data_IF_618780587013
#
_entry.id   IF_618780587013
#
_cell.length_a   1.000
_cell.length_b   1.000
_cell.length_c   1.000
_cell.angle_alpha   90.00
_cell.angle_beta   90.00
_cell.angle_gamma   90.00
#
_symmetry.space_group_name_H-M   'P 1'
#
loop_
_entity.id
_entity.type
_entity.pdbx_description
1 polymer ?
#
# COMPACT_ATOMS: atom_id res chain seq x y z
N UNK A 1 19.03 -32.64 27.42
CA UNK A 1 19.82 -31.43 26.47
C UNK A 1 19.73 -32.50 25.24
N UNK A 2 18.28 -32.75 24.81
CA UNK A 2 18.79 -33.83 23.62
C UNK A 2 18.59 -32.61 22.38
N UNK A 3 17.72 -31.63 22.22
CA UNK A 3 17.47 -31.19 21.07
C UNK A 3 17.99 -30.38 20.27
N UNK A 4 18.67 -29.93 21.05
CA UNK A 4 19.99 -29.12 20.27
C UNK A 4 20.88 -30.09 19.62
N UNK A 5 21.41 -31.05 20.20
CA UNK A 5 22.30 -31.68 19.69
C UNK A 5 21.59 -32.07 18.11
N UNK A 6 20.07 -32.25 18.36
CA UNK A 6 19.51 -32.90 16.83
C UNK A 6 19.60 -31.62 16.12
N UNK A 7 19.46 -30.59 16.27
CA UNK A 7 19.33 -29.34 15.08
C UNK A 7 20.98 -29.22 14.92
N UNK A 8 21.66 -29.50 15.92
CA UNK A 8 23.62 -29.54 15.40
C UNK A 8 23.63 -30.38 14.43
N UNK A 9 23.04 -32.06 14.53
CA UNK A 9 23.73 -32.75 13.46
C UNK A 9 22.77 -32.37 12.33
N UNK A 10 21.70 -31.63 12.44
CA UNK A 10 21.33 -31.27 10.64
C UNK A 10 21.89 -29.73 9.89
N UNK A 11 22.78 -29.26 10.98
CA UNK A 11 23.75 -28.53 10.00
C UNK A 11 23.28 -27.04 10.63
N UNK A 12 22.17 -26.85 11.94
CA UNK A 12 22.18 -25.65 12.50
C UNK A 12 22.62 -25.42 13.41
N UNK A 13 23.38 -23.91 13.35
CA UNK A 13 23.79 -23.44 15.12
C UNK A 13 22.58 -22.99 15.59
N UNK A 14 22.19 -23.83 16.33
CA UNK A 14 21.21 -22.95 17.01
C UNK A 14 21.50 -23.15 18.75
N UNK A 15 21.25 -22.35 19.22
CA UNK A 15 22.08 -21.97 21.12
C UNK A 15 20.36 -22.76 22.12
N UNK A 16 20.71 -23.15 22.92
CA UNK A 16 19.84 -23.04 23.80
C UNK A 16 18.86 -21.72 24.24
N UNK A 17 19.50 -20.91 24.36
CA UNK A 17 19.06 -19.53 25.15
C UNK A 17 18.17 -19.18 23.52
N UNK A 18 18.60 -19.18 22.66
CA UNK A 18 17.94 -19.11 21.04
C UNK A 18 16.24 -20.07 21.34
N UNK A 19 16.19 -21.06 21.19
CA UNK A 19 15.41 -22.45 21.22
C UNK A 19 14.15 -21.77 22.09
N UNK A 20 14.58 -21.64 23.79
CA UNK A 20 14.00 -21.43 24.51
C UNK A 20 13.26 -20.06 24.42
N UNK A 21 14.02 -18.85 23.87
CA UNK A 21 13.35 -17.69 23.42
C UNK A 21 12.53 -17.88 22.82
N UNK A 22 12.24 -18.49 21.75
CA UNK A 22 11.48 -18.77 20.71
C UNK A 22 10.56 -19.53 20.93
N UNK A 23 10.33 -20.63 21.94
CA UNK A 23 9.30 -21.15 22.61
C UNK A 23 8.41 -20.52 23.57
N UNK A 24 9.72 -19.70 24.34
CA UNK A 24 8.90 -18.72 25.02
C UNK A 24 7.48 -17.85 24.26
N UNK A 25 8.08 -17.32 23.14
CA UNK A 25 7.68 -16.16 22.43
C UNK A 25 6.58 -16.40 21.71
N UNK A 26 6.34 -18.13 21.43
CA UNK A 26 6.29 -18.35 20.18
C UNK A 26 4.29 -17.70 19.42
N UNK A 27 3.55 -17.79 20.29
CA UNK A 27 2.32 -17.10 19.85
C UNK A 27 2.81 -15.37 19.36
N UNK A 28 3.59 -14.81 19.94
CA UNK A 28 3.96 -13.59 19.43
C UNK A 28 4.56 -13.49 18.34
N UNK A 29 5.55 -14.69 18.07
CA UNK A 29 5.99 -14.74 16.58
C UNK A 29 5.08 -15.30 15.84
N UNK A 30 3.82 -16.29 15.83
CA UNK A 30 3.04 -16.77 14.68
C UNK A 30 1.96 -15.17 14.57
N UNK A 31 1.63 -14.48 16.16
CA UNK A 31 0.99 -13.78 15.54
C UNK A 31 1.55 -12.30 14.81
N UNK A 32 3.01 -11.83 14.79
CA UNK A 32 3.70 -10.89 13.74
C UNK A 32 3.53 -11.79 12.28
N UNK A 33 3.99 -12.79 12.41
CA UNK A 33 3.73 -13.67 10.70
C UNK A 33 2.73 -13.56 10.10
N UNK A 34 1.70 -13.51 10.68
CA UNK A 34 0.16 -13.43 10.08
C UNK A 34 -0.13 -11.77 9.80
N UNK A 35 0.01 -11.14 10.33
CA UNK A 35 0.05 -9.38 10.29
C UNK A 35 1.07 -9.15 9.46
N UNK A 36 2.16 -9.19 9.59
CA UNK A 36 3.07 -8.54 8.56
C UNK A 36 3.90 -9.86 7.10
N UNK A 37 3.15 -10.96 7.08
CA UNK A 37 4.00 -12.02 6.35
C UNK A 37 5.15 -12.45 7.16
N UNK A 38 6.21 -13.19 6.19
CA UNK A 38 6.90 -13.85 6.14
C UNK A 38 8.32 -13.24 6.06
N UNK A 39 8.26 -12.00 5.25
CA UNK A 39 9.70 -10.90 5.57
C UNK A 39 9.59 -10.54 6.28
N UNK A 40 9.64 -10.52 7.81
CA UNK A 40 10.31 -9.51 8.62
C UNK A 40 10.76 -10.89 9.83
N UNK A 41 11.87 -10.55 9.67
CA UNK A 41 13.01 -10.92 10.28
C UNK A 41 13.05 -10.71 11.62
N UNK A 42 12.66 -9.26 11.68
CA UNK A 42 12.24 -8.10 13.25
C UNK A 42 10.82 -7.50 13.07
N UNK A 43 10.21 -8.11 14.08
CA UNK A 43 8.58 -6.95 14.47
C UNK A 43 9.37 -5.81 15.03
N UNK A 44 9.28 -4.93 14.25
CA UNK A 44 9.72 -3.20 14.94
C UNK A 44 8.23 -3.16 14.80
N UNK A 45 8.01 -2.44 16.36
CA UNK A 45 7.56 -1.77 16.56
C UNK A 45 7.46 -0.57 16.03
N UNK A 46 6.29 0.06 15.42
CA UNK A 46 6.01 1.46 15.14
C UNK A 46 6.70 2.75 16.31
N UNK A 47 7.15 3.38 16.13
CA UNK A 47 7.63 4.38 16.86
C UNK A 47 6.42 5.05 17.58
N UNK A 48 5.15 4.70 17.34
CA UNK A 48 4.12 5.71 18.24
C UNK A 48 2.98 4.76 17.58
N UNK A 49 2.40 3.57 18.58
CA UNK A 49 1.19 3.07 18.03
C UNK A 49 0.16 3.74 18.00
N UNK A 50 0.35 4.84 18.96
CA UNK A 50 -1.18 5.65 18.59
C UNK A 50 -1.44 6.10 17.42
N UNK A 51 -0.43 6.87 17.30
CA UNK A 51 -0.59 7.79 15.92
C UNK A 51 -0.21 7.30 14.51
N UNK A 52 0.16 5.80 14.04
CA UNK A 52 0.15 4.98 13.34
C UNK A 52 -1.16 4.38 13.20
N UNK A 53 -2.37 4.16 13.99
CA UNK A 53 -3.33 3.37 14.26
C UNK A 53 -4.82 4.69 13.94
N UNK A 54 -4.20 5.89 14.76
CA UNK A 54 -4.87 6.90 13.90
C UNK A 54 -5.04 7.00 12.24
N UNK A 55 -3.56 7.28 11.76
CA UNK A 55 -3.57 7.60 11.05
C UNK A 55 -3.59 6.18 9.25
N UNK A 56 -3.77 4.72 9.98
CA UNK A 56 -4.26 3.97 9.40
C UNK A 56 -5.22 3.85 9.20
N UNK A 57 -6.41 3.99 10.20
CA UNK A 57 -8.08 4.35 9.85
C UNK A 57 -8.14 5.57 8.94
N UNK A 58 -7.13 6.95 9.21
CA UNK A 58 -7.63 7.96 8.01
C UNK A 58 -7.29 7.72 6.53
N UNK A 59 -6.43 6.73 6.26
CA UNK A 59 -5.97 6.15 5.31
C UNK A 59 -6.81 5.42 4.44
N UNK A 60 -7.87 4.49 5.67
CA UNK A 60 -8.84 3.47 5.01
C UNK A 60 -10.06 4.04 4.64
N UNK A 61 -10.30 5.20 5.49
CA UNK A 61 -11.25 6.37 5.39
C UNK A 61 -11.71 6.87 3.81
N UNK A 62 -10.29 6.98 3.55
CA UNK A 62 -10.20 7.80 2.52
C UNK A 62 -10.20 7.14 0.85
N UNK A 63 -9.24 5.99 1.16
CA UNK A 63 -9.92 5.00 0.25
C UNK A 63 -11.28 4.26 0.06
N UNK A 64 -11.79 4.07 1.27
CA UNK A 64 -13.60 3.85 0.55
C UNK A 64 -13.87 4.98 -0.08
N UNK A 65 -13.44 5.89 0.10
CA UNK A 65 -14.15 7.46 -0.53
C UNK A 65 -13.72 7.41 -1.79
N UNK A 66 -12.84 6.66 -2.33
CA UNK A 66 -12.17 6.31 -3.83
C UNK A 66 -11.20 7.45 -4.28
N UNK A 67 -10.98 8.38 -3.20
CA UNK A 67 -9.37 9.08 -3.19
C UNK A 67 -8.41 8.31 -3.72
N UNK A 68 -7.79 8.49 -4.88
CA UNK A 68 -6.20 8.37 -5.22
C UNK A 68 -4.91 8.97 -3.90
N UNK A 69 -4.38 7.80 -3.62
CA UNK A 69 -3.81 8.16 -2.26
C UNK A 69 -2.40 8.68 -3.36
N UNK A 70 -1.93 10.06 -3.07
CA UNK A 70 -0.94 10.27 -3.49
C UNK A 70 0.27 10.59 -2.11
N UNK A 71 1.64 10.79 -2.13
CA UNK A 71 2.25 10.85 -1.38
C UNK A 71 2.04 11.70 -0.37
N UNK A 72 1.65 13.43 -0.70
CA UNK A 72 1.62 14.02 -0.33
C UNK A 72 -0.03 14.21 0.21
N UNK A 73 -1.15 13.76 0.14
CA UNK A 73 -1.85 13.03 0.68
C UNK A 73 -1.73 12.58 2.23
N UNK A 74 -0.61 11.73 1.87
CA UNK A 74 -0.87 9.98 3.25
C UNK A 74 -0.09 11.39 4.41
N UNK A 75 0.84 12.65 3.26
CA UNK A 75 1.93 13.68 4.26
C UNK A 75 0.53 14.25 5.04
N UNK A 76 -0.24 14.85 4.80
CA UNK A 76 -1.30 15.51 4.98
C UNK A 76 -2.75 14.53 6.05
N UNK A 77 -2.62 13.53 5.75
CA UNK A 77 -3.38 12.35 6.80
C UNK A 77 -2.45 11.88 7.83
N UNK A 78 -1.35 12.12 7.72
CA UNK A 78 -0.12 11.93 8.93
C UNK A 78 -0.52 13.32 10.12
N UNK A 79 -0.38 14.66 9.25
CA UNK A 79 -0.61 16.21 9.69
C UNK A 79 -1.66 16.23 10.89
N UNK A 80 -2.79 15.42 9.94
CA UNK A 80 -4.45 15.65 10.86
C UNK A 80 -4.17 13.83 11.81
N UNK A 81 -3.49 13.19 11.93
CA UNK A 81 -3.70 12.08 12.77
C UNK A 81 -2.41 12.60 14.14
N UNK A 82 -1.18 13.73 13.87
CA UNK A 82 -1.11 14.33 15.19
C UNK A 82 -1.95 15.36 15.68
N UNK A 83 -2.72 16.31 14.86
CA UNK A 83 -3.83 16.81 15.02
C UNK A 83 -4.61 16.85 16.39
N UNK A 84 -5.32 15.50 15.06
CA UNK A 84 -6.38 14.76 16.42
C UNK A 84 -5.85 14.35 17.44
N UNK A 85 -4.48 13.59 17.59
CA UNK A 85 -3.96 12.95 18.86
C UNK A 85 -3.50 14.25 19.66
N UNK A 86 -3.68 15.82 19.47
CA UNK A 86 -2.90 16.79 20.23
C UNK A 86 -1.60 16.74 20.82
N UNK A 87 -1.01 16.12 19.39
CA UNK A 87 0.34 16.30 19.74
C UNK A 87 1.35 17.17 19.54
N UNK A 88 1.82 17.60 20.51
CA UNK A 88 2.37 19.24 20.64
C UNK A 88 3.92 18.74 19.08
N UNK A 89 3.90 19.96 18.58
CA UNK A 89 4.61 20.40 17.14
C UNK A 89 6.45 19.43 17.56
N UNK A 90 6.87 20.15 18.72
CA UNK A 90 8.09 19.37 19.14
C UNK A 90 8.34 17.99 19.69
N UNK A 91 7.28 17.29 20.03
CA UNK A 91 7.26 15.96 19.83
C UNK A 91 7.08 15.21 18.40
N UNK A 92 6.69 16.15 17.29
CA UNK A 92 6.00 15.25 16.27
C UNK A 92 7.55 14.68 15.55
N UNK A 93 7.54 13.84 14.70
CA UNK A 93 8.96 13.63 14.10
C UNK A 93 8.28 14.16 12.89
N UNK A 94 9.47 14.47 11.71
CA UNK A 94 9.36 15.29 10.56
C UNK A 94 8.62 13.82 9.63
N UNK A 95 8.08 14.11 8.95
CA UNK A 95 6.84 13.13 7.27
C UNK A 95 8.23 13.71 6.88
N UNK A 96 9.08 13.09 6.66
CA UNK A 96 10.44 12.85 5.66
C UNK A 96 9.47 11.68 4.65
N UNK A 97 10.40 12.08 3.06
CA UNK A 97 10.44 11.62 2.22
C UNK A 97 10.80 9.26 2.64
N UNK A 98 11.52 9.28 3.33
CA UNK A 98 11.86 7.88 3.88
C UNK A 98 11.11 8.03 4.57
N UNK A 99 10.58 8.32 5.59
CA UNK A 99 9.57 7.79 6.65
C UNK A 99 7.78 7.24 5.95
N UNK A 100 7.82 8.32 4.62
CA UNK A 100 6.50 7.89 3.87
C UNK A 100 6.77 6.28 2.82
N UNK A 101 7.92 6.50 2.41
CA UNK A 101 8.37 5.00 1.75
C UNK A 101 8.25 4.25 2.65
N UNK A 102 8.95 4.28 3.86
CA UNK A 102 8.40 3.01 4.57
C UNK A 102 7.04 2.51 5.69
N UNK A 103 6.25 3.63 5.26
CA UNK A 103 5.09 3.40 5.85
C UNK A 103 3.99 2.67 4.70
N UNK A 104 4.50 3.49 3.73
CA UNK A 104 4.00 2.26 2.24
C UNK A 104 4.41 0.88 2.35
N UNK A 105 5.64 0.60 2.34
CA UNK A 105 6.13 -0.98 3.05
C UNK A 105 5.70 -1.44 3.73
N UNK A 106 5.21 -0.75 4.70
CA UNK A 106 5.09 -1.16 6.05
C UNK A 106 3.66 -1.86 5.64
N UNK A 107 2.67 -0.87 5.01
CA UNK A 107 0.84 -1.22 4.78
C UNK A 107 0.78 -1.49 3.37
N UNK A 108 1.67 -2.20 2.87
CA UNK A 108 1.36 -2.51 1.84
C UNK A 108 0.93 -1.85 0.55
N UNK A 109 0.98 -0.68 0.57
CA UNK A 109 0.32 0.22 -0.16
C UNK A 109 1.38 0.47 -1.48
N UNK A 110 0.50 -0.39 -2.82
CA UNK A 110 1.09 0.15 -3.98
C UNK A 110 1.15 1.14 -4.67
N UNK A 111 2.13 1.82 -5.11
CA UNK A 111 1.81 3.60 -6.40
C UNK A 111 1.10 2.53 -7.44
N UNK A 112 -0.05 2.68 -7.69
CA UNK A 112 -0.96 2.67 -8.93
C UNK A 112 -0.50 3.73 -10.11
N UNK A 113 0.10 3.60 -10.68
CA UNK A 113 0.16 4.72 -11.97
C UNK A 113 -0.80 4.33 -13.04
N UNK A 114 -1.94 5.36 -13.07
CA UNK A 114 -3.00 5.60 -14.13
C UNK A 114 -2.52 6.05 -15.19
N UNK A 115 -1.81 4.66 -16.31
CA UNK A 115 -1.49 4.81 -17.52
C UNK A 115 -2.91 5.50 -18.02
N UNK A 116 -3.38 6.45 -18.84
CA UNK A 116 -4.60 7.02 -19.53
C UNK A 116 -5.07 8.10 -19.00
N UNK A 117 -5.33 8.89 -20.33
CA UNK A 117 -6.03 10.20 -20.64
C UNK A 117 -7.47 10.52 -20.08
N UNK A 118 -7.94 9.38 -19.78
CA UNK A 118 -9.41 9.12 -18.92
C UNK A 118 -9.10 9.60 -17.55
N UNK A 119 -8.09 10.61 -17.09
CA UNK A 119 -8.21 11.56 -15.80
C UNK A 119 -8.71 12.78 -15.92
N UNK A 120 -8.11 13.68 -16.84
CA UNK A 120 -8.69 14.84 -17.72
C UNK A 120 -10.04 15.46 -18.30
N UNK A 121 -10.76 14.04 -18.66
CA UNK A 121 -11.76 14.47 -19.91
C UNK A 121 -12.88 15.07 -18.65
N UNK A 122 -13.59 16.07 -19.09
CA UNK A 122 -14.99 16.50 -18.42
C UNK A 122 -16.39 15.48 -18.71
N UNK A 123 -17.10 14.96 -17.94
CA UNK A 123 -18.17 14.46 -17.55
C UNK A 123 -19.02 14.62 -19.08
N UNK A 124 -19.31 16.20 -19.01
CA UNK A 124 -20.00 16.95 -19.75
C UNK A 124 -19.63 16.43 -21.01
N UNK A 125 -18.52 16.66 -21.31
CA UNK A 125 -17.62 16.39 -22.60
C UNK A 125 -17.84 15.23 -22.88
N UNK A 126 -17.71 14.14 -21.81
CA UNK A 126 -18.03 12.76 -22.53
C UNK A 126 -18.85 12.28 -22.52
N UNK A 127 -20.14 13.16 -22.08
CA UNK A 127 -21.68 12.48 -22.36
C UNK A 127 -21.99 13.28 -24.10
N UNK A 128 -21.69 14.35 -23.98
CA UNK A 128 -21.47 15.22 -25.83
C UNK A 128 -21.06 14.33 -26.68
N UNK A 129 -19.44 13.68 -26.79
CA UNK A 129 -18.95 12.80 -27.82
C UNK A 129 -19.39 11.97 -27.54
N UNK A 130 -20.11 11.06 -26.50
CA UNK A 130 -21.15 9.84 -26.65
C UNK A 130 -22.16 9.79 -27.18
N UNK A 131 -22.92 11.11 -27.45
CA UNK A 131 -24.48 11.13 -28.34
C UNK A 131 -24.10 11.46 -29.80
N UNK A 132 -22.58 12.27 -29.85
CA UNK A 132 -22.15 12.36 -31.27
C UNK A 132 -21.25 11.17 -31.79
N UNK A 133 -21.22 10.49 -30.99
CA UNK A 133 -20.84 8.89 -31.26
C UNK A 133 -22.05 8.09 -32.03
N UNK A 134 -23.16 8.01 -31.05
CA UNK A 134 -23.80 7.34 -31.50
C UNK A 134 -24.62 7.20 -32.69
N UNK A 135 -24.90 8.83 -32.70
CA UNK A 135 -25.30 9.16 -34.18
C UNK A 135 -24.45 9.22 -35.26
N UNK A 136 -23.19 8.90 -35.34
CA UNK A 136 -22.05 8.72 -36.28
C UNK A 136 -22.25 7.20 -36.60
N UNK A 137 -22.64 6.37 -36.12
CA UNK A 137 -22.28 4.96 -35.78
C UNK A 137 -23.52 4.63 -36.56
N UNK A 138 -24.82 5.14 -35.92
CA UNK A 138 -26.12 4.24 -36.79
C UNK A 138 -26.87 4.09 -37.87
N UNK A 139 -25.37 4.19 -38.72
CA UNK A 139 -25.72 3.56 -40.25
C UNK A 139 -24.50 2.81 -40.90
N UNK A 140 -23.87 2.36 -39.56
CA UNK A 140 -22.33 1.07 -39.84
C UNK A 140 -22.81 -0.25 -38.82
N UNK A 141 -22.86 -0.96 -39.46
CA UNK A 141 -22.72 -2.66 -39.52
C UNK A 141 -21.71 -2.64 -38.44
N UNK A 142 -22.10 -3.06 -36.74
CA UNK A 142 -21.28 -3.52 -35.47
C UNK A 142 -19.94 -4.38 -36.32
N UNK A 143 -19.71 -4.59 -37.40
CA UNK A 143 -18.38 -5.42 -37.92
C UNK A 143 -17.61 -4.39 -38.60
N UNK A 144 -18.20 -3.02 -38.77
CA UNK A 144 -17.42 -2.06 -39.69
C UNK A 144 -17.17 -1.00 -38.53
N UNK A 145 -17.32 -1.30 -37.61
CA UNK A 145 -16.88 -0.53 -36.33
C UNK A 145 -15.40 -1.10 -36.03
N UNK A 146 -14.38 -0.48 -35.89
CA UNK A 146 -12.71 -0.54 -35.21
C UNK A 146 -12.72 0.35 -34.09
N UNK A 147 -12.45 -0.44 -32.81
CA UNK A 147 -11.60 0.69 -31.51
C UNK A 147 -10.01 0.69 -32.39
N UNK A 148 -9.60 1.91 -32.42
CA UNK A 148 -8.19 1.90 -32.96
C UNK A 148 -7.44 2.69 -31.81
N UNK A 149 -7.43 2.12 -30.38
CA UNK A 149 -6.86 3.27 -28.69
C UNK A 149 -5.57 3.08 -28.61
N UNK A 150 -4.69 1.69 -29.27
CA UNK A 150 -3.31 1.45 -29.54
C UNK A 150 -2.63 1.59 -30.67
N UNK A 151 -2.38 2.65 -31.94
CA UNK A 151 -1.28 2.27 -32.16
C UNK A 151 0.20 2.62 -31.35
N UNK A 152 0.75 1.08 -31.32
CA UNK A 152 2.21 0.96 -31.20
C UNK A 152 3.23 0.96 -31.98
N UNK A 153 3.41 2.30 -32.20
CA UNK A 153 4.44 2.54 -33.25
C UNK A 153 5.94 2.26 -32.67
N UNK A 154 6.11 1.42 -33.13
CA UNK A 154 7.31 0.73 -33.12
C UNK A 154 8.46 0.94 -34.22
N UNK A 155 9.03 2.11 -34.19
CA UNK A 155 10.17 1.80 -35.06
C UNK A 155 11.51 1.10 -34.81
N UNK A 156 11.98 0.14 -35.42
CA UNK A 156 13.23 -0.39 -35.23
C UNK A 156 14.38 0.37 -35.61
#
# INVERSE_FOLDING_TARGET
MRTIEHFRLLGQSLSQSTLAGWIKHEDSIRRTVVQNGNVAKHARKARDTAFESRLNELVSLTLNKGVVLSGDTIKLLATNAYNDLEVPIDKRFKLSNGWLENYKKRNNLRNISFHGEAGSSNPETIANERTRLIALLTGWKPCDIYNMDETALFYA
#
